data_IF_795202733912
#
_entry.id   IF_795202733912
#
_cell.length_a   1.000
_cell.length_b   1.000
_cell.length_c   1.000
_cell.angle_alpha   90.00
_cell.angle_beta   90.00
_cell.angle_gamma   90.00
#
_symmetry.space_group_name_H-M   'P 1'
#
loop_
_entity.id
_entity.type
_entity.pdbx_description
1 polymer ?
#
# COMPACT_ATOMS: atom_id res chain seq x y z
N UNK A 1 9.57 15.57 8.62
CA UNK A 1 10.94 15.47 8.95
C UNK A 1 10.87 13.71 8.48
N UNK A 2 12.47 13.76 8.20
CA UNK A 2 12.90 12.46 7.63
C UNK A 2 12.33 11.45 6.62
N UNK A 3 12.47 12.44 4.98
CA UNK A 3 11.98 11.95 3.97
C UNK A 3 12.56 10.66 3.58
N UNK A 4 14.10 10.85 3.61
CA UNK A 4 14.87 9.83 2.82
C UNK A 4 14.93 8.76 3.48
N UNK A 5 15.04 8.50 5.12
CA UNK A 5 15.12 7.57 5.93
C UNK A 5 13.71 6.76 5.75
N UNK A 6 13.05 7.30 5.85
CA UNK A 6 11.68 6.52 5.50
C UNK A 6 11.48 6.06 3.95
N UNK A 7 12.01 6.74 2.81
CA UNK A 7 11.89 6.33 1.63
C UNK A 7 13.03 4.94 1.84
N UNK A 8 13.95 4.95 2.35
CA UNK A 8 15.15 3.96 2.05
C UNK A 8 14.51 2.65 2.83
N UNK A 9 13.88 2.82 4.22
CA UNK A 9 13.01 1.74 4.91
C UNK A 9 11.76 0.97 3.91
N UNK A 10 11.23 2.06 3.22
CA UNK A 10 10.26 1.93 2.22
C UNK A 10 10.79 0.63 0.49
N UNK A 11 11.65 1.15 0.24
CA UNK A 11 12.62 0.30 -0.50
C UNK A 11 12.90 -0.94 -0.56
N UNK A 12 13.83 -0.96 1.04
CA UNK A 12 14.29 -2.33 1.56
C UNK A 12 13.16 -3.07 1.76
N UNK A 13 12.02 -2.41 2.36
CA UNK A 13 10.48 -3.35 2.58
C UNK A 13 10.00 -3.90 1.29
N UNK A 14 10.16 -3.41 0.12
CA UNK A 14 9.64 -3.56 -1.22
C UNK A 14 10.12 -4.66 -1.82
N UNK A 15 11.56 -4.87 -1.38
CA UNK A 15 12.81 -5.01 -1.83
C UNK A 15 12.16 -7.20 -1.30
N UNK A 16 11.88 -7.11 -0.02
CA UNK A 16 11.99 -8.15 0.53
C UNK A 16 10.25 -9.07 -0.11
N UNK A 17 9.11 -8.24 -0.62
CA UNK A 17 7.71 -8.42 -1.50
C UNK A 17 8.66 -9.67 -2.02
N UNK A 18 7.18 -10.48 -2.19
CA UNK A 18 7.56 -11.71 -3.27
C UNK A 18 6.30 -11.62 -4.71
N UNK A 19 6.03 -11.39 -5.80
CA UNK A 19 4.91 -12.10 -6.58
C UNK A 19 4.35 -13.28 -5.97
N UNK A 20 2.88 -13.12 -5.56
CA UNK A 20 1.86 -13.88 -5.25
C UNK A 20 1.50 -13.15 -3.66
N UNK A 21 2.21 -12.79 -2.66
CA UNK A 21 2.43 -12.10 -1.46
C UNK A 21 0.99 -11.68 -1.32
N UNK A 22 0.23 -12.11 -0.07
CA UNK A 22 -0.70 -11.29 0.42
C UNK A 22 -0.51 -10.45 1.70
N UNK A 23 -0.43 -9.64 1.35
CA UNK A 23 -0.01 -8.42 2.80
C UNK A 23 -0.81 -7.49 3.15
N UNK A 24 -0.49 -7.13 4.46
CA UNK A 24 -1.52 -6.00 5.40
C UNK A 24 -0.60 -4.37 5.09
N UNK A 25 -1.17 -3.87 4.83
CA UNK A 25 -0.77 -2.33 4.96
C UNK A 25 -1.33 -1.58 5.66
N UNK A 26 -0.80 -1.44 6.77
CA UNK A 26 -0.81 -0.24 8.10
C UNK A 26 -1.04 1.49 7.42
N UNK A 27 -1.79 2.08 8.64
CA UNK A 27 -1.66 3.25 7.94
C UNK A 27 0.00 3.82 8.37
N UNK A 28 0.47 5.35 7.88
CA UNK A 28 1.62 5.89 7.95
C UNK A 28 2.58 6.56 6.84
N UNK A 29 3.34 7.59 6.86
CA UNK A 29 4.28 8.16 6.06
C UNK A 29 4.91 7.07 5.20
N UNK A 30 5.35 6.20 6.08
CA UNK A 30 6.37 5.49 5.36
C UNK A 30 5.75 4.07 4.83
N UNK A 31 4.81 3.98 4.94
CA UNK A 31 3.46 2.97 4.28
C UNK A 31 2.91 3.43 2.83
N UNK A 32 3.02 4.44 2.83
CA UNK A 32 2.75 5.72 1.84
C UNK A 32 4.04 5.93 0.58
N UNK A 33 4.70 5.63 1.26
CA UNK A 33 6.04 5.63 0.50
C UNK A 33 6.16 4.19 -0.24
N UNK A 34 5.99 2.92 0.99
CA UNK A 34 6.35 1.79 0.19
C UNK A 34 5.32 1.17 -0.84
N UNK A 35 3.91 1.80 -0.32
CA UNK A 35 2.91 1.67 -1.52
C UNK A 35 3.49 2.35 -3.03
N UNK A 36 3.67 3.62 -3.17
CA UNK A 36 4.52 4.11 -4.23
C UNK A 36 5.48 2.98 -4.73
N UNK A 37 6.60 2.31 -3.66
CA UNK A 37 7.82 1.59 -3.94
C UNK A 37 7.37 0.03 -4.61
N UNK A 38 6.04 -0.20 -4.37
CA UNK A 38 5.73 -1.64 -4.98
C UNK A 38 5.36 -1.69 -6.39
N UNK A 39 6.52 -2.50 -7.40
CA UNK A 39 5.99 -2.82 -8.68
C UNK A 39 5.86 -3.75 -9.28
N UNK A 40 5.31 -4.84 -8.08
CA UNK A 40 5.24 -6.77 -8.26
C UNK A 40 3.63 -6.59 -9.30
N UNK A 41 3.73 -7.43 -10.02
CA UNK A 41 2.79 -7.75 -10.75
C UNK A 41 1.37 -8.52 -10.11
N UNK A 42 1.83 -9.41 -9.71
CA UNK A 42 0.33 -10.54 -8.43
C UNK A 42 0.89 -10.26 -7.14
N UNK A 43 -0.15 -9.34 -6.74
CA UNK A 43 -0.21 -9.44 -5.59
C UNK A 43 -1.60 -9.45 -4.44
N UNK A 44 -1.60 -9.31 -3.61
CA UNK A 44 -3.09 -9.10 -2.92
C UNK A 44 -2.61 -8.34 -1.68
N UNK A 45 -3.22 -6.60 -1.35
CA UNK A 45 -3.25 -5.89 -0.36
C UNK A 45 -4.09 -5.68 0.08
N UNK A 46 -4.31 -6.05 1.70
CA UNK A 46 -5.70 -5.53 2.38
C UNK A 46 -4.92 -4.34 3.37
N UNK A 47 -5.83 -3.11 3.47
CA UNK A 47 -5.22 -2.00 4.02
C UNK A 47 -6.73 -1.32 4.46
N UNK A 48 -6.16 -0.55 5.18
CA UNK A 48 -7.18 0.56 6.34
C UNK A 48 -7.48 1.87 6.15
N UNK A 49 -5.99 1.94 5.26
CA UNK A 49 -6.15 3.86 5.00
C UNK A 49 -6.05 3.99 3.91
N UNK A 50 -7.12 5.03 3.46
CA UNK A 50 -7.42 5.29 2.12
C UNK A 50 -6.13 6.13 1.36
N UNK A 51 -5.39 6.73 1.92
CA UNK A 51 -4.20 7.34 1.18
C UNK A 51 -3.28 6.54 0.51
N UNK A 52 -2.93 5.28 1.57
CA UNK A 52 -2.24 4.60 0.99
C UNK A 52 -3.24 3.37 -0.43
N UNK A 53 -4.17 3.34 0.07
CA UNK A 53 -5.53 2.03 -0.78
C UNK A 53 -5.47 2.85 -2.31
N UNK A 54 -5.70 4.70 -2.32
CA UNK A 54 -5.70 5.34 -3.66
C UNK A 54 -4.46 5.66 -3.99
N UNK A 55 -3.11 5.10 -3.58
CA UNK A 55 -1.61 5.03 -4.14
C UNK A 55 -2.43 3.29 -5.27
N UNK A 56 -2.48 2.49 -4.37
CA UNK A 56 -2.17 1.30 -4.73
C UNK A 56 -3.48 0.71 -6.09
N UNK A 57 -4.29 1.72 -5.52
CA UNK A 57 -5.28 1.47 -6.48
C UNK A 57 -5.25 1.59 -7.85
N UNK A 58 -4.32 2.48 -8.01
CA UNK A 58 -3.58 2.82 -9.37
C UNK A 58 -2.82 1.81 -10.30
N UNK A 59 -2.68 1.01 -9.32
CA UNK A 59 -1.81 -0.43 -9.73
C UNK A 59 -2.52 -1.78 -10.06
N UNK A 60 -4.07 -1.42 -9.72
CA UNK A 60 -5.04 -2.61 -9.75
C UNK A 60 -5.16 -3.38 -11.00
N UNK A 61 -4.84 -4.60 -11.16
CA UNK A 61 -5.37 -5.43 -12.20
C UNK A 61 -6.04 -6.92 -11.54
N UNK A 62 -5.94 -7.68 -12.53
CA UNK A 62 -7.11 -8.72 -12.29
C UNK A 62 -5.41 -9.89 -11.50
N UNK A 63 -4.74 -10.04 -11.62
CA UNK A 63 -3.30 -10.06 -10.51
C UNK A 63 -3.04 -9.30 -9.71
N UNK A 64 -3.20 -8.36 -9.50
CA UNK A 64 -2.70 -7.12 -8.35
C UNK A 64 -4.07 -6.67 -7.70
N UNK A 65 -4.37 -7.10 -6.34
CA UNK A 65 -5.80 -7.12 -6.25
C UNK A 65 -5.52 -5.75 -4.67
N UNK A 66 -6.57 -4.72 -4.56
CA UNK A 66 -6.32 -4.40 -3.48
C UNK A 66 -7.54 -4.02 -2.80
N UNK A 67 -7.68 -4.28 -1.47
CA UNK A 67 -9.00 -3.99 -0.23
C UNK A 67 -8.97 -3.13 0.36
N UNK A 68 -9.70 -2.34 0.39
CA UNK A 68 -9.98 -1.46 1.61
C UNK A 68 -10.92 -2.05 2.88
N UNK A 69 -10.44 -1.94 3.98
CA UNK A 69 -11.10 -2.14 4.99
C UNK A 69 -11.34 -1.39 6.21
N UNK A 70 -12.06 -1.38 6.64
CA UNK A 70 -12.44 -0.30 7.73
C UNK A 70 -13.96 0.03 7.97
N UNK A 71 -14.91 -0.65 7.33
CA UNK A 71 -16.47 0.31 7.66
C UNK A 71 -17.31 1.03 6.32
N UNK A 72 -18.23 1.29 7.07
CA UNK A 72 -18.82 2.54 6.64
C UNK A 72 -18.26 3.88 6.74
N UNK A 73 -17.75 4.66 5.00
CA UNK A 73 -17.25 6.21 5.17
C UNK A 73 -18.42 7.05 5.46
N UNK A 74 -18.57 7.55 6.32
CA UNK A 74 -19.60 8.61 6.97
C UNK A 74 -19.43 9.86 6.02
N UNK A 75 -20.08 10.53 5.37
CA UNK A 75 -20.39 11.77 4.36
C UNK A 75 -20.16 12.32 5.81
N UNK A 76 -19.18 13.81 6.05
CA UNK A 76 -19.17 14.94 6.88
C UNK A 76 -20.34 15.94 6.76
N UNK A 77 -21.23 15.98 7.28
CA UNK A 77 -22.98 16.30 7.29
C UNK A 77 -22.63 17.72 8.43
#
# INVERSE_FOLDING_TARGET
RQIAEKRFIAKKAASLIEDGDTLFFGPGTTVELLAEEVNHHTLTIITNCLPVYKILLEKQTAHFRVYLIGGEMRHIT
#
